data_IF_232944240004
#
_entry.id   IF_232944240004
#
_cell.length_a   1.000
_cell.length_b   1.000
_cell.length_c   1.000
_cell.angle_alpha   90.00
_cell.angle_beta   90.00
_cell.angle_gamma   90.00
#
_symmetry.space_group_name_H-M   'P 1'
#
loop_
_entity.id
_entity.type
_entity.pdbx_description
1 polymer ?
#
# COMPACT_ATOMS: atom_id res chain seq x y z
N UNK A 1 -5.87 -2.66 15.70
CA UNK A 1 -4.46 -2.28 15.10
C UNK A 1 -4.20 -3.12 14.14
N UNK A 2 -4.61 -4.30 14.16
CA UNK A 2 -3.56 -5.07 12.83
C UNK A 2 -4.89 -4.84 11.50
N UNK A 3 -5.58 -4.94 11.46
CA UNK A 3 -6.84 -5.00 10.26
C UNK A 3 -6.89 -3.41 9.46
N UNK A 4 -6.35 -2.64 9.98
CA UNK A 4 -5.79 -1.39 9.40
C UNK A 4 -4.93 -1.23 8.53
N UNK A 5 -3.63 -2.32 8.96
CA UNK A 5 -2.92 -2.33 8.43
C UNK A 5 -2.67 -3.48 7.26
N UNK A 6 -3.84 -4.31 7.02
CA UNK A 6 -3.87 -5.00 6.41
C UNK A 6 -4.40 -4.25 5.36
N UNK A 7 -5.99 -3.51 5.67
CA UNK A 7 -6.97 -2.50 4.86
C UNK A 7 -5.37 -1.47 4.21
N UNK A 8 -4.66 -0.92 4.75
CA UNK A 8 -4.20 -0.18 4.06
C UNK A 8 -3.01 -1.07 2.59
N UNK A 9 -2.52 -2.18 3.15
CA UNK A 9 -1.64 -2.76 2.39
C UNK A 9 -2.40 -3.39 0.99
N UNK A 10 -3.72 -4.02 1.69
CA UNK A 10 -4.67 -4.27 0.20
C UNK A 10 -4.92 -3.02 -0.94
N UNK A 11 -5.18 -1.43 -0.42
CA UNK A 11 -5.73 -0.23 -0.67
C UNK A 11 -4.42 -0.28 -1.66
N UNK A 12 -3.25 0.01 -0.93
CA UNK A 12 -2.04 -0.04 -1.70
C UNK A 12 -1.78 -1.16 -3.20
N UNK A 13 -2.00 -2.06 -3.03
CA UNK A 13 -2.24 -3.39 -4.63
C UNK A 13 -3.29 -2.43 -5.31
N UNK A 14 -4.36 -2.13 -4.68
CA UNK A 14 -5.71 -1.61 -5.66
C UNK A 14 -4.99 -0.88 -6.45
N UNK A 15 -3.90 0.21 -6.33
CA UNK A 15 -3.80 1.65 -6.84
C UNK A 15 -2.42 1.54 -7.48
N UNK A 16 -2.14 0.21 -7.29
CA UNK A 16 -0.67 -0.01 -8.54
C UNK A 16 -1.87 -1.25 -9.59
N UNK A 17 -2.77 -1.88 -8.95
CA UNK A 17 -3.24 -2.41 -10.03
C UNK A 17 -4.28 -2.04 -11.38
N UNK A 18 -4.63 -0.84 -10.42
CA UNK A 18 -5.70 0.02 -11.33
C UNK A 18 -4.58 1.15 -11.96
N UNK A 19 -3.43 1.60 -11.67
CA UNK A 19 -2.54 2.58 -12.43
C UNK A 19 -2.47 2.66 -13.82
N UNK A 20 -2.23 1.44 -14.62
CA UNK A 20 -2.63 1.41 -15.76
C UNK A 20 -3.24 2.02 -16.39
N UNK A 21 -4.87 1.76 -16.08
CA UNK A 21 -6.39 1.79 -16.05
C UNK A 21 -7.00 3.63 -16.52
N UNK A 22 -5.47 4.24 -16.08
CA UNK A 22 -6.08 6.10 -15.41
C UNK A 22 -4.82 6.27 -15.77
N UNK A 23 -5.41 8.31 -16.02
CA UNK A 23 -4.34 9.11 -16.77
C UNK A 23 -3.23 9.15 -15.59
N UNK A 24 -3.43 9.05 -14.53
CA UNK A 24 -2.44 9.39 -13.79
C UNK A 24 -1.50 7.97 -13.03
N UNK A 25 -1.43 7.45 -13.76
CA UNK A 25 -0.51 6.30 -13.88
C UNK A 25 0.52 6.59 -13.48
N UNK A 26 1.41 7.22 -13.12
CA UNK A 26 2.22 7.14 -12.33
C UNK A 26 2.69 7.63 -11.08
N UNK A 27 1.26 8.90 -10.42
CA UNK A 27 1.12 9.11 -9.55
C UNK A 27 0.67 8.07 -8.43
N UNK A 28 -0.59 7.27 -9.36
CA UNK A 28 -1.12 6.26 -8.64
C UNK A 28 -0.44 5.42 -7.85
N UNK A 29 0.75 4.64 -9.01
CA UNK A 29 1.39 3.65 -8.80
C UNK A 29 2.32 4.20 -7.62
N UNK A 30 3.08 5.24 -7.74
CA UNK A 30 4.28 5.86 -6.44
C UNK A 30 2.96 5.60 -5.37
N UNK A 31 1.92 6.52 -4.88
CA UNK A 31 1.31 6.35 -3.55
C UNK A 31 0.83 4.73 -3.92
N UNK A 32 0.36 3.79 -4.52
CA UNK A 32 0.10 2.63 -4.18
C UNK A 32 1.47 2.10 -3.64
N UNK A 33 2.78 2.20 -4.05
CA UNK A 33 4.04 1.92 -3.42
C UNK A 33 4.10 2.03 -2.22
N UNK A 34 4.17 3.79 -1.93
CA UNK A 34 4.07 4.08 -0.56
C UNK A 34 3.11 3.50 0.46
N UNK A 35 1.85 2.90 -0.01
CA UNK A 35 1.11 2.46 1.27
C UNK A 35 1.35 1.19 1.16
N UNK A 36 1.93 -0.10 0.10
CA UNK A 36 2.18 -1.38 0.49
C UNK A 36 3.73 -1.10 1.21
N UNK A 37 4.45 -0.74 1.21
CA UNK A 37 6.08 -0.31 1.89
C UNK A 37 5.50 0.45 3.70
N UNK A 38 4.66 1.52 3.64
CA UNK A 38 4.47 2.11 4.90
C UNK A 38 3.47 0.94 5.97
N UNK A 39 2.86 -0.14 5.06
CA UNK A 39 1.74 -1.29 5.23
C UNK A 39 2.96 -2.09 5.75
N UNK A 40 3.94 -3.18 5.54
CA UNK A 40 4.75 -4.11 5.31
C UNK A 40 5.49 -3.42 6.54
N UNK A 41 5.78 -2.31 6.55
CA UNK A 41 7.34 -1.54 7.36
C UNK A 41 6.35 -1.58 8.94
N UNK A 42 5.10 -1.15 9.16
CA UNK A 42 4.11 -1.28 10.03
C UNK A 42 3.79 -2.74 10.49
N UNK A 43 4.21 -3.84 10.09
CA UNK A 43 4.01 -4.69 10.30
C UNK A 43 5.27 -5.76 10.73
N UNK A 44 5.77 -5.34 10.24
CA UNK A 44 7.56 -5.62 10.62
C UNK A 44 7.50 -5.62 12.24
N UNK A 45 7.37 -3.49 11.93
CA UNK A 45 7.70 -3.29 13.52
C UNK A 45 6.47 -3.57 14.85
N UNK A 46 5.60 -4.11 14.16
CA UNK A 46 4.87 -4.77 15.33
C UNK A 46 4.75 -6.42 15.50
N UNK A 47 5.76 -7.18 14.84
CA UNK A 47 6.57 -8.51 14.69
C UNK A 47 7.85 -8.36 15.56
N UNK A 48 8.74 -7.39 15.11
CA UNK A 48 9.98 -7.09 16.15
C UNK A 48 10.17 -6.61 17.47
N UNK A 49 8.91 -6.70 18.14
CA UNK A 49 8.99 -6.36 19.69
C UNK A 49 7.61 -7.90 20.14
#
# INVERSE_FOLDING_TARGET
MKNWTIFLLSLGFLLIALSPTVEFTASLMTSGIVLVVGSAYMLYRKRGK
#
